data_IF_612449220520
#
_entry.id   IF_612449220520
#
_cell.length_a   1.000
_cell.length_b   1.000
_cell.length_c   1.000
_cell.angle_alpha   90.00
_cell.angle_beta   90.00
_cell.angle_gamma   90.00
#
_symmetry.space_group_name_H-M   'P 1'
#
loop_
_entity.id
_entity.type
_entity.pdbx_description
1 polymer ?
#
# COMPACT_ATOMS: atom_id res chain seq x y z
N UNK A 1 42.78 -19.30 -18.07
CA UNK A 1 41.88 -18.22 -17.11
C UNK A 1 40.13 -18.80 -17.41
N UNK A 2 39.12 -19.68 -17.01
CA UNK A 2 38.12 -19.68 -17.63
C UNK A 2 37.18 -19.39 -16.79
N UNK A 3 36.24 -18.24 -17.75
CA UNK A 3 35.38 -17.28 -17.28
C UNK A 3 33.93 -18.75 -16.36
N UNK A 4 33.68 -18.43 -15.27
CA UNK A 4 32.02 -19.03 -15.24
C UNK A 4 31.22 -17.82 -15.27
N UNK A 5 30.60 -17.89 -16.04
CA UNK A 5 29.17 -17.36 -16.04
C UNK A 5 27.93 -17.44 -15.14
N UNK A 6 27.73 -17.62 -13.97
CA UNK A 6 26.43 -17.27 -13.19
C UNK A 6 25.41 -16.36 -13.07
N UNK A 7 24.29 -16.81 -14.33
CA UNK A 7 23.20 -16.16 -14.52
C UNK A 7 22.78 -16.47 -13.28
N UNK A 8 22.07 -15.21 -12.33
CA UNK A 8 21.41 -14.81 -11.60
C UNK A 8 20.25 -13.96 -11.98
N UNK A 9 18.82 -14.44 -11.81
CA UNK A 9 17.73 -13.45 -12.52
C UNK A 9 17.59 -12.26 -12.16
N UNK A 10 17.37 -11.23 -12.89
CA UNK A 10 17.78 -9.79 -12.75
C UNK A 10 16.56 -9.28 -10.92
N UNK A 11 17.69 -8.31 -10.70
CA UNK A 11 16.96 -7.45 -10.20
C UNK A 11 18.43 -6.04 -9.74
N UNK A 12 17.69 -5.17 -10.55
CA UNK A 12 19.22 -4.43 -10.44
C UNK A 12 18.48 -3.50 -9.51
N UNK A 13 19.44 -3.73 -8.38
CA UNK A 13 19.58 -2.73 -7.62
C UNK A 13 21.27 -2.03 -7.96
N UNK A 14 20.97 -0.51 -8.47
CA UNK A 14 22.62 -0.13 -8.76
C UNK A 14 22.75 0.51 -7.34
N UNK A 15 23.96 -0.49 -6.82
CA UNK A 15 24.50 -0.08 -5.67
C UNK A 15 25.64 0.86 -6.26
N UNK A 16 25.71 2.56 -5.87
CA UNK A 16 26.16 3.43 -6.78
C UNK A 16 27.79 2.95 -5.49
N UNK A 17 28.95 1.83 -5.43
CA UNK A 17 30.00 2.17 -5.14
C UNK A 17 30.72 3.08 -5.77
N UNK A 18 30.70 4.55 -4.50
CA UNK A 18 31.98 5.92 -5.24
C UNK A 18 32.98 5.38 -4.99
N UNK A 19 34.37 5.22 -5.56
CA UNK A 19 35.09 5.39 -5.72
C UNK A 19 36.13 5.78 -7.02
N UNK A 20 36.58 6.94 -7.02
CA UNK A 20 37.36 7.05 -7.70
C UNK A 20 37.02 8.21 -8.80
N UNK A 21 36.29 9.28 -8.74
CA UNK A 21 36.50 10.66 -9.09
C UNK A 21 36.58 11.62 -8.15
N UNK A 22 37.45 11.80 -7.43
CA UNK A 22 37.83 13.22 -6.68
C UNK A 22 37.00 14.43 -6.49
N UNK A 23 35.92 14.52 -6.39
CA UNK A 23 34.69 15.15 -6.27
C UNK A 23 34.84 16.23 -5.21
N UNK A 24 36.02 16.99 -4.52
CA UNK A 24 35.82 17.93 -3.42
C UNK A 24 34.41 18.35 -3.58
N UNK A 25 34.20 17.88 -2.51
CA UNK A 25 32.84 18.55 -1.56
C UNK A 25 33.10 19.83 -1.36
N UNK A 26 33.80 20.46 -0.84
CA UNK A 26 34.12 21.96 -0.57
C UNK A 26 34.10 22.61 -1.76
N UNK A 27 34.25 22.20 -2.79
CA UNK A 27 34.11 23.17 -3.90
C UNK A 27 33.23 23.93 -4.50
N UNK A 28 32.09 22.97 -4.31
CA UNK A 28 30.71 22.97 -3.81
C UNK A 28 29.70 23.51 -3.59
N UNK A 29 30.20 23.62 -1.97
CA UNK A 29 29.94 24.41 -0.98
C UNK A 29 30.23 26.09 -0.92
N UNK A 30 31.68 26.58 -1.66
CA UNK A 30 31.78 27.35 -1.69
C UNK A 30 31.43 28.61 -2.80
N UNK A 31 31.18 27.76 -4.16
CA UNK A 31 30.06 28.22 -5.34
C UNK A 31 28.82 28.02 -4.79
N UNK A 32 27.93 27.75 -3.52
CA UNK A 32 27.06 28.05 -3.49
C UNK A 32 26.82 29.41 -2.35
N UNK A 33 27.86 29.80 -1.57
CA UNK A 33 28.24 31.12 -0.77
C UNK A 33 28.69 32.33 -1.29
N UNK A 34 28.71 32.20 -2.29
CA UNK A 34 29.16 33.45 -3.32
C UNK A 34 28.10 34.08 -3.72
N UNK A 35 26.74 33.74 -3.86
CA UNK A 35 25.65 34.15 -4.68
C UNK A 35 24.77 34.52 -3.40
N UNK A 36 25.34 35.04 -2.14
CA UNK A 36 24.32 35.26 -0.76
C UNK A 36 24.64 36.82 -0.98
N UNK A 37 25.71 37.84 -1.42
CA UNK A 37 25.42 39.03 -1.42
C UNK A 37 24.71 40.21 -1.95
N UNK A 38 24.05 39.46 -2.92
CA UNK A 38 22.85 40.22 -3.30
C UNK A 38 21.06 40.07 -2.74
N UNK A 39 20.76 41.55 -2.35
CA UNK A 39 20.04 41.94 -1.46
C UNK A 39 18.88 41.45 -2.33
N UNK A 40 17.92 40.12 -1.87
CA UNK A 40 16.55 39.42 -1.93
C UNK A 40 16.51 38.42 -0.92
N UNK A 41 15.86 38.62 0.23
CA UNK A 41 15.27 37.23 0.85
C UNK A 41 14.65 35.94 -0.20
N UNK A 42 15.57 35.29 -0.31
CA UNK A 42 15.50 33.60 -1.13
C UNK A 42 14.55 33.07 0.34
N UNK A 43 13.48 33.15 0.20
CA UNK A 43 12.02 32.66 0.90
C UNK A 43 12.45 30.93 0.45
N UNK A 44 13.54 30.27 1.06
CA UNK A 44 13.70 28.83 1.04
C UNK A 44 12.78 28.24 1.35
N UNK A 45 11.28 27.97 0.87
CA UNK A 45 9.91 27.43 1.21
C UNK A 45 10.63 26.07 1.34
N UNK A 46 10.78 25.95 2.72
CA UNK A 46 11.20 24.49 3.21
C UNK A 46 10.68 23.73 2.61
N UNK A 47 11.18 22.39 1.90
CA UNK A 47 10.17 21.28 1.39
C UNK A 47 9.87 20.45 2.80
N UNK A 48 8.88 21.29 3.16
CA UNK A 48 8.02 20.69 4.38
C UNK A 48 7.50 19.06 3.60
N UNK A 49 7.37 18.12 4.13
CA UNK A 49 6.96 16.86 3.02
C UNK A 49 5.50 17.32 3.60
N UNK A 50 4.86 17.40 2.51
CA UNK A 50 3.76 18.75 2.53
C UNK A 50 2.82 16.81 2.66
N UNK A 51 1.88 16.95 4.38
CA UNK A 51 1.05 15.74 4.21
C UNK A 51 -0.13 15.88 3.21
N UNK A 52 -0.03 15.01 2.58
CA UNK A 52 -1.34 15.13 1.75
C UNK A 52 -2.70 15.12 2.21
N UNK A 53 -3.28 16.21 2.06
CA UNK A 53 -4.56 16.40 2.65
C UNK A 53 -5.36 15.39 2.49
N UNK A 54 -6.37 15.25 3.16
CA UNK A 54 -7.20 13.76 3.15
C UNK A 54 -8.25 13.56 1.62
N UNK A 55 -8.49 15.29 1.68
CA UNK A 55 -9.45 15.63 -0.07
C UNK A 55 -8.66 15.39 -0.93
N UNK A 56 -7.31 15.50 -1.22
CA UNK A 56 -6.80 15.54 -2.61
C UNK A 56 -6.42 13.94 -2.44
N UNK A 57 -6.12 13.21 -1.49
CA UNK A 57 -5.92 11.87 -1.82
C UNK A 57 -7.08 10.71 -1.81
N UNK A 58 -8.49 11.37 -1.34
CA UNK A 58 -9.96 10.87 -1.66
C UNK A 58 -10.18 11.07 -2.95
N UNK A 59 -9.66 12.22 -3.78
CA UNK A 59 -9.70 13.06 -4.97
C UNK A 59 -8.83 11.89 -5.85
N UNK A 60 -8.00 11.77 -5.76
CA UNK A 60 -6.58 10.55 -6.15
C UNK A 60 -7.55 9.22 -6.45
N UNK A 61 -7.98 8.63 -5.46
CA UNK A 61 -8.68 7.33 -5.06
C UNK A 61 -9.42 7.37 -6.18
N UNK A 62 -10.80 8.32 -6.17
CA UNK A 62 -12.12 8.64 -7.01
C UNK A 62 -11.18 8.98 -8.33
N UNK A 63 -10.23 9.00 -8.73
CA UNK A 63 -9.87 9.26 -10.37
C UNK A 63 -9.17 8.02 -10.76
N UNK A 64 -8.74 7.07 -9.81
CA UNK A 64 -7.96 6.07 -10.21
C UNK A 64 -9.44 4.74 -10.10
N UNK A 65 -10.75 5.17 -9.86
CA UNK A 65 -11.85 4.67 -10.01
C UNK A 65 -12.14 3.61 -8.66
N UNK A 66 -11.24 3.99 -7.19
CA UNK A 66 -11.29 3.19 -6.04
C UNK A 66 -12.23 3.17 -4.99
N UNK A 67 -13.11 4.40 -5.48
CA UNK A 67 -14.05 5.37 -4.59
C UNK A 67 -14.55 5.90 -5.82
N UNK A 68 -16.20 6.16 -5.15
CA UNK A 68 -17.08 7.17 -5.76
C UNK A 68 -16.95 8.21 -5.20
N UNK A 69 -16.46 8.13 -3.94
CA UNK A 69 -16.29 9.55 -3.00
C UNK A 69 -15.53 10.63 -3.39
N UNK A 70 -15.80 12.10 -3.49
CA UNK A 70 -14.62 12.92 -3.89
C UNK A 70 -14.28 13.98 -3.04
N UNK A 71 -15.15 13.96 -1.58
CA UNK A 71 -14.62 14.77 -0.69
C UNK A 71 -14.62 13.86 0.83
N UNK A 72 -13.81 14.82 1.69
CA UNK A 72 -13.97 14.21 2.77
C UNK A 72 -14.71 14.01 3.44
N UNK A 73 -16.15 14.53 3.54
CA UNK A 73 -17.38 14.70 4.26
C UNK A 73 -18.57 13.35 3.88
N UNK A 74 -18.19 13.31 2.33
CA UNK A 74 -19.01 12.08 1.61
C UNK A 74 -17.95 10.76 1.93
N UNK A 75 -16.65 10.74 1.92
CA UNK A 75 -16.03 9.61 1.63
C UNK A 75 -16.10 9.18 3.49
N UNK A 76 -16.65 10.32 4.69
CA UNK A 76 -16.65 9.71 6.41
C UNK A 76 -15.51 8.77 6.24
N UNK A 77 -14.65 9.44 6.80
CA UNK A 77 -12.73 8.50 6.94
C UNK A 77 -12.94 7.74 8.18
N UNK A 78 -13.56 8.47 8.97
CA UNK A 78 -13.17 7.81 10.44
C UNK A 78 -14.25 6.47 10.79
N UNK A 79 -15.05 6.08 9.77
CA UNK A 79 -16.01 5.37 9.82
C UNK A 79 -15.53 4.13 9.52
N UNK A 80 -15.62 2.77 10.30
CA UNK A 80 -14.63 1.44 10.33
C UNK A 80 -15.64 1.33 8.38
N UNK A 81 -14.60 0.64 8.02
CA UNK A 81 -14.85 -0.13 6.21
C UNK A 81 -15.58 -1.36 6.73
N UNK A 82 -16.41 -1.56 5.81
CA UNK A 82 -17.30 -2.53 5.67
C UNK A 82 -15.86 -3.69 5.07
N UNK A 83 -16.22 -5.14 5.27
CA UNK A 83 -15.15 -6.17 4.57
C UNK A 83 -15.32 -6.23 2.90
N UNK A 84 -17.03 -6.39 2.66
CA UNK A 84 -17.22 -6.15 1.28
C UNK A 84 -16.34 -4.74 0.02
N UNK A 85 -16.73 -3.44 1.29
CA UNK A 85 -16.23 -2.13 0.79
C UNK A 85 -14.79 -2.23 0.35
N UNK A 86 -14.01 -3.03 1.26
CA UNK A 86 -12.46 -3.21 1.21
C UNK A 86 -12.07 -3.95 0.22
N UNK A 87 -12.65 -5.04 -0.29
CA UNK A 87 -12.52 -5.71 -0.95
C UNK A 87 -12.55 -5.66 -2.34
N UNK A 88 -14.05 -4.59 -2.46
CA UNK A 88 -13.98 -3.28 -3.89
C UNK A 88 -12.47 -2.87 -3.83
N UNK A 89 -12.43 -1.59 -2.95
CA UNK A 89 -11.18 -1.04 -3.18
C UNK A 89 -9.52 -1.81 -3.35
N UNK A 90 -9.48 -2.96 -2.63
CA UNK A 90 -8.45 -3.47 -3.06
C UNK A 90 -8.26 -4.55 -4.21
N UNK A 91 -9.46 -4.82 -4.54
CA UNK A 91 -9.43 -5.90 -6.09
C UNK A 91 -9.29 -4.73 -7.28
N UNK A 92 -9.96 -3.64 -6.61
CA UNK A 92 -9.53 -2.95 -8.09
C UNK A 92 -8.21 -2.20 -8.26
N UNK A 93 -7.41 -1.72 -6.83
CA UNK A 93 -6.28 -1.21 -7.08
C UNK A 93 -5.11 -2.25 -7.87
N UNK A 94 -5.26 -3.57 -8.03
CA UNK A 94 -4.47 -4.34 -8.39
C UNK A 94 -4.12 -3.77 -9.91
N UNK A 95 -5.18 -3.32 -10.50
CA UNK A 95 -4.77 -2.50 -12.18
C UNK A 95 -3.95 -1.52 -12.11
N UNK A 96 -3.66 -0.73 -10.61
CA UNK A 96 -2.83 0.27 -10.98
C UNK A 96 -1.55 -0.01 -10.18
N UNK A 97 -1.08 -1.36 -9.83
CA UNK A 97 -0.09 -1.88 -9.36
C UNK A 97 1.16 -1.66 -10.80
N UNK A 98 2.26 -1.30 -10.37
CA UNK A 98 3.32 -1.28 -11.57
C UNK A 98 3.66 -2.63 -12.03
N UNK A 99 3.46 -3.73 -11.58
CA UNK A 99 3.74 -5.36 -11.75
C UNK A 99 2.77 -6.00 -10.96
N UNK A 100 1.47 -6.60 -11.62
CA UNK A 100 0.71 -7.33 -11.47
C UNK A 100 1.40 -8.18 -10.84
N UNK A 101 1.29 -9.06 -9.13
CA UNK A 101 1.94 -10.38 -8.78
C UNK A 101 0.64 -11.53 -9.83
N UNK A 102 1.52 -12.29 -10.14
CA UNK A 102 0.74 -14.06 -10.67
C UNK A 102 0.13 -14.47 -9.05
N UNK A 103 -1.32 -14.31 -9.00
CA UNK A 103 -2.00 -15.38 -8.03
C UNK A 103 -2.25 -16.32 -8.67
N UNK A 104 -1.57 -17.64 -7.73
CA UNK A 104 -2.41 -18.75 -7.96
C UNK A 104 -3.71 -18.53 -8.36
N UNK A 105 -4.61 -18.83 -8.58
CA UNK A 105 -5.98 -18.99 -8.94
C UNK A 105 -6.77 -20.11 -7.77
N UNK A 106 -7.31 -19.40 -6.98
CA UNK A 106 -8.28 -20.47 -6.35
C UNK A 106 -9.35 -20.86 -6.81
N UNK A 107 -9.60 -21.53 -7.20
CA UNK A 107 -10.85 -22.49 -7.90
C UNK A 107 -12.59 -22.06 -7.05
N UNK A 108 -11.97 -22.74 -5.34
CA UNK A 108 -13.28 -22.98 -4.73
C UNK A 108 -13.71 -21.56 -3.95
N UNK A 109 -14.16 -20.71 -4.89
CA UNK A 109 -14.36 -19.34 -3.98
C UNK A 109 -16.08 -19.09 -4.13
N UNK A 110 -17.19 -19.97 -3.26
CA UNK A 110 -17.87 -19.55 -3.16
C UNK A 110 -18.42 -19.64 -1.60
N UNK A 111 -19.31 -18.43 -1.30
CA UNK A 111 -19.89 -17.88 0.00
C UNK A 111 -20.91 -18.24 0.46
N UNK A 112 -21.37 -18.86 1.65
CA UNK A 112 -22.59 -19.18 1.83
C UNK A 112 -23.81 -18.22 2.51
N UNK A 113 -22.60 -16.65 2.29
CA UNK A 113 -23.43 -15.50 2.95
C UNK A 113 -23.25 -14.28 2.11
N UNK A 114 -22.38 -14.99 0.22
CA UNK A 114 -22.43 -13.94 -0.78
C UNK A 114 -24.03 -12.58 -0.99
N UNK A 115 -24.67 -13.10 -0.31
CA UNK A 115 -26.31 -12.38 -0.59
C UNK A 115 -26.41 -11.19 0.56
N UNK A 116 -25.61 -11.05 1.57
CA UNK A 116 -25.51 -10.56 2.31
C UNK A 116 -24.59 -9.07 2.06
N UNK A 117 -23.75 -9.18 0.91
CA UNK A 117 -22.97 -8.19 0.40
C UNK A 117 -23.91 -7.19 -0.36
N UNK A 118 -24.01 -6.10 -1.03
CA UNK A 118 -24.62 -5.44 -2.02
C UNK A 118 -24.32 -5.81 -3.05
N UNK A 119 -25.85 -5.67 -4.03
CA UNK A 119 -25.68 -6.72 -5.31
C UNK A 119 -24.70 -6.32 -6.20
N UNK A 120 -24.04 -5.12 -6.03
CA UNK A 120 -22.97 -4.86 -7.23
C UNK A 120 -21.45 -5.31 -6.60
N UNK A 121 -21.31 -5.44 -5.24
CA UNK A 121 -20.35 -5.94 -4.58
C UNK A 121 -19.70 -7.81 -4.97
N UNK A 122 -20.74 -8.62 -5.24
CA UNK A 122 -20.91 -9.59 -4.83
C UNK A 122 -20.09 -10.09 -6.18
N UNK A 123 -19.71 -9.71 -7.54
CA UNK A 123 -18.96 -10.50 -8.68
C UNK A 123 -17.57 -10.04 -7.80
N UNK A 124 -16.98 -9.31 -7.20
CA UNK A 124 -15.80 -8.44 -6.16
C UNK A 124 -15.79 -9.24 -5.27
N UNK A 125 -16.46 -10.08 -4.81
CA UNK A 125 -15.99 -10.91 -3.83
C UNK A 125 -15.49 -12.01 -4.28
N UNK A 126 -16.12 -12.85 -5.38
CA UNK A 126 -15.78 -14.07 -5.81
C UNK A 126 -14.08 -13.56 -6.64
N UNK A 127 -14.34 -12.41 -7.26
CA UNK A 127 -13.19 -12.13 -7.93
C UNK A 127 -11.76 -11.73 -6.97
N UNK A 128 -12.35 -11.44 -5.62
CA UNK A 128 -11.07 -11.30 -5.03
C UNK A 128 -10.92 -12.19 -3.98
N UNK A 129 -11.38 -13.34 -3.88
CA UNK A 129 -11.05 -14.31 -3.84
C UNK A 129 -10.32 -15.24 -4.84
N UNK A 130 -11.23 -15.36 -6.04
CA UNK A 130 -10.15 -15.82 -7.10
C UNK A 130 -8.37 -15.48 -7.33
N UNK A 131 -8.26 -14.63 -7.41
CA UNK A 131 -7.19 -13.62 -6.84
C UNK A 131 -6.57 -14.06 -6.00
N UNK A 132 -6.85 -15.03 -4.73
CA UNK A 132 -5.97 -15.49 -3.70
C UNK A 132 -6.18 -13.86 -2.65
N UNK A 133 -6.49 -13.25 -2.85
CA UNK A 133 -6.38 -11.98 -1.84
C UNK A 133 -7.72 -11.93 -0.34
N UNK A 134 -8.40 -12.88 -0.54
CA UNK A 134 -9.33 -12.64 0.77
C UNK A 134 -9.88 -14.77 0.43
N UNK A 135 -9.83 -15.26 1.52
CA UNK A 135 -9.95 -16.25 1.51
C UNK A 135 -11.52 -16.84 2.51
N UNK A 136 -11.73 -16.09 2.95
CA UNK A 136 -13.06 -15.99 3.74
C UNK A 136 -13.06 -16.86 5.22
N UNK A 137 -13.63 -17.23 5.81
CA UNK A 137 -13.85 -18.13 6.97
C UNK A 137 -14.66 -19.12 6.65
N UNK A 138 -14.35 -20.57 6.86
CA UNK A 138 -15.37 -21.56 6.93
C UNK A 138 -16.66 -21.29 6.21
N UNK A 139 -16.38 -21.21 4.95
CA UNK A 139 -17.29 -21.12 4.04
C UNK A 139 -17.70 -19.62 3.63
N UNK A 140 -17.66 -18.67 4.52
CA UNK A 140 -18.44 -17.30 4.62
C UNK A 140 -17.12 -16.42 4.14
N UNK A 141 -17.62 -15.64 4.16
CA UNK A 141 -17.20 -14.19 3.73
C UNK A 141 -17.08 -12.99 4.55
N UNK A 142 -18.09 -12.91 5.49
CA UNK A 142 -18.78 -11.76 6.54
C UNK A 142 -18.57 -10.47 5.79
N UNK A 143 -19.41 -10.28 4.95
CA UNK A 143 -19.18 -9.18 3.79
C UNK A 143 -19.78 -7.45 4.75
N UNK A 144 -20.58 -7.82 5.68
CA UNK A 144 -21.32 -6.74 6.41
C UNK A 144 -20.53 -6.48 7.64
N UNK A 145 -19.65 -7.29 8.31
CA UNK A 145 -18.81 -7.08 8.58
C UNK A 145 -17.07 -5.84 8.84
N UNK A 146 -17.03 -5.01 9.74
CA UNK A 146 -15.50 -4.42 9.78
C UNK A 146 -14.75 -5.70 9.54
N UNK A 147 -13.75 -4.96 8.43
CA UNK A 147 -12.59 -5.44 8.56
C UNK A 147 -11.38 -4.95 9.20
N UNK A 148 -10.23 -5.92 9.68
CA UNK A 148 -9.42 -5.40 10.94
C UNK A 148 -8.34 -4.81 10.17
N UNK A 149 -7.29 -4.01 10.78
CA UNK A 149 -6.14 -3.25 10.19
C UNK A 149 -5.28 -4.52 9.81
N UNK A 150 -5.16 -5.78 10.53
CA UNK A 150 -4.47 -6.86 9.85
C UNK A 150 -4.68 -7.60 8.75
N UNK A 151 -5.87 -7.46 8.70
CA UNK A 151 -7.03 -8.52 7.71
C UNK A 151 -6.69 -7.65 6.41
N UNK A 152 -6.41 -6.42 6.72
CA UNK A 152 -6.13 -4.68 5.13
C UNK A 152 -4.60 -5.08 4.72
N UNK A 153 -3.71 -4.96 5.97
CA UNK A 153 -2.47 -5.45 5.83
C UNK A 153 -1.93 -6.63 5.34
N UNK A 154 -2.81 -7.88 5.40
CA UNK A 154 -2.09 -8.94 5.28
C UNK A 154 -2.69 -8.86 3.55
N UNK A 155 -3.94 -8.29 3.10
CA UNK A 155 -4.23 -8.29 2.05
C UNK A 155 -3.63 -7.23 0.93
N UNK A 156 -3.06 -6.24 1.30
CA UNK A 156 -2.26 -5.50 1.00
C UNK A 156 -0.82 -5.70 1.29
N UNK A 157 -0.45 -6.95 1.71
CA UNK A 157 1.09 -7.67 1.20
C UNK A 157 0.89 -8.42 0.55
N UNK A 158 -0.50 -9.31 0.59
CA UNK A 158 -0.15 -10.11 -0.87
C UNK A 158 -0.08 -9.53 -2.22
N UNK A 159 -0.86 -8.32 -2.23
CA UNK A 159 -1.28 -7.80 -3.57
C UNK A 159 0.46 -7.81 -3.48
N UNK A 160 1.43 -7.50 -2.63
CA UNK A 160 2.61 -6.41 -3.55
C UNK A 160 3.47 -7.95 -2.99
N UNK A 161 3.80 -8.60 -2.56
CA UNK A 161 4.66 -9.72 -2.14
C UNK A 161 3.97 -10.85 -3.00
N UNK A 162 3.01 -11.30 -2.67
CA UNK A 162 2.41 -12.49 -3.06
C UNK A 162 2.35 -13.24 -1.72
N UNK A 163 1.63 -14.37 -2.01
CA UNK A 163 1.45 -15.34 -0.58
C UNK A 163 2.88 -15.63 0.24
N UNK A 164 2.54 -15.14 1.23
CA UNK A 164 3.94 -15.52 2.41
C UNK A 164 3.57 -16.24 3.33
N UNK A 165 4.41 -17.07 3.95
CA UNK A 165 4.38 -17.39 5.21
C UNK A 165 4.00 -17.00 6.64
N UNK A 166 3.07 -17.28 7.16
CA UNK A 166 2.48 -16.44 8.47
C UNK A 166 3.55 -16.46 9.32
N UNK A 167 4.06 -17.81 9.60
CA UNK A 167 4.93 -18.26 10.91
C UNK A 167 4.10 -18.25 12.15
N UNK A 168 4.62 -17.74 13.33
CA UNK A 168 4.29 -18.21 14.32
C UNK A 168 4.15 -16.91 14.87
N UNK A 169 2.74 -16.86 15.65
CA UNK A 169 2.16 -15.17 16.50
C UNK A 169 1.27 -15.10 15.53
N UNK A 170 1.17 -13.74 15.52
CA UNK A 170 -0.21 -13.18 14.87
C UNK A 170 -0.32 -13.16 12.96
N UNK A 171 -0.86 -13.64 12.20
CA UNK A 171 -1.22 -13.62 11.50
C UNK A 171 -0.94 -12.55 10.35
N UNK A 172 -0.99 -11.26 10.38
CA UNK A 172 -0.39 -10.33 9.63
C UNK A 172 0.73 -9.82 10.24
N UNK A 173 1.96 -10.79 10.99
CA UNK A 173 2.91 -10.47 11.72
C UNK A 173 3.96 -9.64 10.21
N UNK A 174 3.78 -11.21 9.19
CA UNK A 174 5.67 -11.00 8.50
C UNK A 174 4.90 -9.99 7.00
N UNK A 175 3.05 -9.41 7.22
CA UNK A 175 2.78 -8.69 5.36
C UNK A 175 3.14 -7.11 6.80
N UNK A 176 2.66 -7.11 8.09
CA UNK A 176 3.50 -5.92 8.28
C UNK A 176 5.00 -5.70 8.25
N UNK A 177 5.45 -6.22 8.66
CA UNK A 177 7.10 -6.12 8.53
C UNK A 177 7.63 -6.00 7.01
N UNK A 178 7.14 -6.33 6.17
CA UNK A 178 7.21 -6.25 4.75
C UNK A 178 6.78 -4.57 4.37
N UNK A 179 5.77 -4.25 4.62
CA UNK A 179 4.83 -3.41 4.70
C UNK A 179 5.77 -1.96 5.24
N UNK A 180 6.05 -2.44 6.43
CA UNK A 180 7.39 -1.56 7.21
C UNK A 180 8.43 -1.14 6.64
N UNK A 181 9.03 -1.96 5.57
CA UNK A 181 10.38 -2.08 5.27
C UNK A 181 10.30 -1.14 3.88
N UNK A 182 9.27 -1.48 3.22
CA UNK A 182 8.79 -0.83 1.99
C UNK A 182 8.72 0.79 1.82
N UNK A 183 8.34 0.91 3.17
CA UNK A 183 7.42 2.21 3.82
C UNK A 183 6.47 2.35 3.18
N UNK A 184 5.47 1.27 3.22
CA UNK A 184 4.51 1.72 3.01
C UNK A 184 2.45 2.06 4.13
N UNK A 185 3.45 1.66 5.62
CA UNK A 185 2.70 1.87 6.15
C UNK A 185 2.72 3.81 6.47
N UNK A 186 1.67 4.26 6.27
CA UNK A 186 1.24 5.53 6.79
C UNK A 186 1.41 6.26 7.98
N UNK A 187 1.00 5.07 9.07
CA UNK A 187 0.88 5.54 10.44
C UNK A 187 1.92 4.48 11.38
N UNK A 188 3.19 4.83 11.85
CA UNK A 188 3.71 3.63 12.89
C UNK A 188 2.80 2.91 13.80
N UNK A 189 1.82 3.71 14.37
CA UNK A 189 1.13 2.85 15.06
C UNK A 189 -0.07 1.69 14.55
N UNK A 190 0.13 1.11 13.36
CA UNK A 190 -0.50 0.14 12.26
C UNK A 190 0.86 -1.28 12.94
N UNK A 191 1.79 -1.06 13.03
CA UNK A 191 3.25 -1.89 13.17
C UNK A 191 2.92 -2.51 14.35
N UNK A 192 2.06 -1.77 15.28
CA UNK A 192 1.81 -2.68 16.78
C UNK A 192 1.16 -3.23 16.90
N UNK A 193 1.70 -4.54 17.39
CA UNK A 193 0.61 -6.12 17.26
C UNK A 193 -0.87 -5.54 18.02
N UNK A 194 -0.94 -4.93 19.04
CA UNK A 194 -2.44 -4.53 19.72
C UNK A 194 -3.21 -3.73 18.78
N UNK A 195 -2.54 -3.02 17.23
CA UNK A 195 -3.41 -2.54 16.51
C UNK A 195 -3.96 -3.04 15.39
N UNK A 196 -3.88 -4.62 15.86
CA UNK A 196 -3.97 -5.03 14.24
C UNK A 196 -5.04 -5.54 14.30
N UNK A 197 -5.81 -5.97 15.33
CA UNK A 197 -7.59 -6.42 15.49
C UNK A 197 -8.13 -5.41 15.58
N UNK A 198 -7.77 -4.20 15.88
CA UNK A 198 -8.82 -3.44 15.53
C UNK A 198 -9.61 -3.04 14.75
N UNK A 199 -10.98 -2.81 14.46
CA UNK A 199 -11.33 -2.13 13.28
C UNK A 199 -10.76 -1.08 12.81
N UNK A 200 -10.40 -1.55 10.91
CA UNK A 200 -10.06 -0.59 10.24
C UNK A 200 -10.79 0.69 9.96
N UNK A 201 -10.42 1.88 9.39
CA UNK A 201 -11.06 3.09 9.18
C UNK A 201 -11.28 2.92 7.39
N UNK A 202 -11.94 4.05 7.38
CA UNK A 202 -11.60 3.98 5.22
C UNK A 202 -10.67 4.81 5.43
N UNK A 203 -10.28 5.82 6.48
CA UNK A 203 -8.98 6.99 6.81
C UNK A 203 -7.64 5.61 6.45
N UNK A 204 -7.53 4.93 7.53
CA UNK A 204 -6.66 3.82 7.41
C UNK A 204 -6.40 3.55 5.87
N UNK A 205 -7.68 2.83 5.05
CA UNK A 205 -7.14 1.48 3.44
C UNK A 205 -7.00 2.91 3.00
N UNK A 206 -7.28 4.18 2.79
CA UNK A 206 -7.47 5.12 2.00
C UNK A 206 -5.82 5.86 2.20
N UNK A 207 -5.34 6.07 3.01
CA UNK A 207 -4.03 6.13 3.50
C UNK A 207 -2.95 4.85 3.35
N UNK A 208 -3.11 3.66 3.17
CA UNK A 208 -2.32 2.70 2.86
C UNK A 208 -2.57 2.32 1.55
N UNK A 209 -3.59 2.40 0.44
CA UNK A 209 -3.44 2.51 -1.07
C UNK A 209 -2.36 3.53 -1.77
N UNK A 210 -2.87 5.05 -0.65
CA UNK A 210 -2.24 6.26 -1.47
C UNK A 210 -0.85 6.03 -0.79
N UNK A 211 -0.33 5.16 0.26
CA UNK A 211 1.41 4.76 0.03
C UNK A 211 2.03 3.93 -1.25
N UNK A 212 0.79 3.25 -1.56
CA UNK A 212 1.59 2.04 -2.28
C UNK A 212 0.95 2.46 -4.16
N UNK A 213 0.07 3.34 -4.43
CA UNK A 213 -0.27 3.78 -5.36
C UNK A 213 0.18 4.84 -5.80
N UNK A 214 1.36 5.23 -5.80
CA UNK A 214 2.53 6.61 -5.90
C UNK A 214 1.98 6.80 -7.70
N UNK A 215 1.89 7.55 -7.93
CA UNK A 215 2.07 8.38 -9.10
C UNK A 215 3.53 8.07 -9.38
#
# INVERSE_FOLDING_TARGET
MKKILISLGGIFCIFWVGAAFGLDLNSALTSSQQLLNGKGEIKVKSVSTVKEDDDELILRLNKKGLTIHKTRSDFSPDKAIRRDEAAKMLTLALIHLPQPISFAENKDCTFSDEDQAWSDLKAVLIQSCTKGLFKGNKGKFNPQLSITNGQIMTVLGRMLFGQQDEGEGHYATRYVELLEQKGCLPDSSLSEEKNRDLPATRATLAKLLGKVLKD
#
